data_IF_800667912205
#
_entry.id   IF_800667912205
#
_cell.length_a   1.000
_cell.length_b   1.000
_cell.length_c   1.000
_cell.angle_alpha   90.00
_cell.angle_beta   90.00
_cell.angle_gamma   90.00
#
_symmetry.space_group_name_H-M   'P 1'
#
loop_
_entity.id
_entity.type
_entity.pdbx_description
1 polymer ?
#
# COMPACT_ATOMS: atom_id res chain seq x y z
N UNK A 1 6.46 -34.75 -4.87
CA UNK A 1 5.01 -34.36 -4.36
C UNK A 1 5.17 -33.08 -4.38
N UNK A 2 4.21 -32.30 -5.49
CA UNK A 2 4.17 -31.18 -5.43
C UNK A 2 2.96 -30.53 -4.73
N UNK A 3 4.07 -29.21 -3.76
CA UNK A 3 3.24 -28.81 -2.65
C UNK A 3 1.62 -27.79 -3.55
N UNK A 4 0.86 -28.10 -2.84
CA UNK A 4 -0.64 -27.04 -3.31
C UNK A 4 -0.12 -25.73 -3.06
N UNK A 5 -0.25 -25.25 -4.41
CA UNK A 5 -0.47 -23.74 -4.35
C UNK A 5 -1.71 -22.98 -3.70
N UNK A 6 -0.85 -22.16 -2.79
CA UNK A 6 -1.72 -21.19 -1.72
C UNK A 6 -2.16 -20.34 -2.76
N UNK A 7 -3.84 -20.44 -2.56
CA UNK A 7 -4.64 -19.35 -2.99
C UNK A 7 -4.07 -17.85 -2.28
N UNK A 8 -3.80 -16.94 -3.16
CA UNK A 8 -3.43 -15.48 -2.34
C UNK A 8 -4.66 -15.11 -1.35
N UNK A 9 -4.62 -14.86 -0.56
CA UNK A 9 -5.60 -14.21 0.88
C UNK A 9 -5.85 -12.32 0.52
N UNK A 10 -6.65 -12.28 0.04
CA UNK A 10 -7.38 -10.29 -0.48
C UNK A 10 -7.59 -10.54 1.48
N UNK A 11 -6.94 -9.53 1.97
CA UNK A 11 -7.36 -8.97 3.24
C UNK A 11 -8.05 -7.64 2.90
N UNK A 12 -7.99 -6.49 1.62
CA UNK A 12 -8.20 -5.48 1.96
C UNK A 12 -9.42 -5.52 0.81
N UNK A 13 -8.70 -6.25 -0.54
CA UNK A 13 -9.88 -6.15 -1.67
C UNK A 13 -9.04 -7.02 -2.72
N UNK A 14 -10.04 -8.12 -3.20
CA UNK A 14 -9.48 -8.37 -4.95
C UNK A 14 -8.47 -7.91 -5.77
N UNK A 15 -8.51 -6.48 -5.79
CA UNK A 15 -8.40 -5.58 -6.66
C UNK A 15 -6.34 -5.30 -5.97
N UNK A 16 -6.36 -5.62 -4.90
CA UNK A 16 -5.10 -5.38 -4.68
C UNK A 16 -3.90 -6.50 -4.08
N UNK A 17 -4.72 -7.75 -5.33
CA UNK A 17 -3.97 -9.06 -5.11
C UNK A 17 -3.09 -8.83 -6.72
N UNK A 18 -2.39 -9.26 -6.88
CA UNK A 18 -0.96 -9.57 -7.77
C UNK A 18 -1.05 -10.45 -8.28
N UNK A 19 -0.85 -11.37 -9.40
CA UNK A 19 -0.99 -12.45 -9.86
C UNK A 19 0.46 -13.24 -9.77
N UNK A 20 1.42 -12.11 -9.63
CA UNK A 20 2.73 -12.73 -8.93
C UNK A 20 3.75 -11.62 -8.06
N UNK A 21 4.55 -12.26 -7.68
CA UNK A 21 5.49 -11.55 -6.81
C UNK A 21 6.05 -10.28 -7.27
N UNK A 22 5.64 -9.26 -6.65
CA UNK A 22 5.90 -7.60 -6.79
C UNK A 22 6.75 -6.76 -6.25
N UNK A 23 7.30 -6.32 -6.31
CA UNK A 23 8.54 -5.82 -5.59
C UNK A 23 8.58 -4.20 -5.73
N UNK A 24 8.46 -3.35 -4.62
CA UNK A 24 8.29 -2.23 -3.99
C UNK A 24 8.91 -1.32 -3.64
N UNK A 25 9.03 -0.40 -4.06
CA UNK A 25 9.94 0.92 -3.38
C UNK A 25 9.07 2.01 -2.49
N UNK A 26 9.85 1.92 -1.30
CA UNK A 26 8.61 2.97 -0.52
C UNK A 26 9.64 4.22 -0.04
N UNK A 27 9.39 5.14 -0.76
CA UNK A 27 10.53 6.46 -0.74
C UNK A 27 9.24 7.11 0.63
N UNK A 28 10.24 7.80 1.56
CA UNK A 28 9.80 8.99 2.86
C UNK A 28 10.17 10.34 2.31
N UNK A 29 9.19 11.02 2.70
CA UNK A 29 9.35 12.35 2.05
C UNK A 29 8.89 12.97 3.66
N UNK A 30 9.40 14.10 4.12
CA UNK A 30 9.20 14.92 5.10
C UNK A 30 7.66 15.72 4.90
N UNK A 31 6.80 16.35 6.08
CA UNK A 31 6.63 15.52 7.56
C UNK A 31 6.31 14.37 7.44
N UNK A 32 6.48 13.21 6.68
CA UNK A 32 6.36 12.12 7.35
C UNK A 32 5.49 11.53 5.95
N UNK A 33 5.24 12.20 4.87
CA UNK A 33 4.32 11.29 3.88
C UNK A 33 5.48 9.74 3.30
N UNK A 34 4.58 8.89 2.52
CA UNK A 34 5.08 7.87 1.71
C UNK A 34 4.38 7.61 0.69
N UNK A 35 5.71 7.60 -0.52
CA UNK A 35 4.60 7.31 -1.77
C UNK A 35 5.93 5.40 -1.63
N UNK A 36 4.85 4.86 -2.46
CA UNK A 36 4.78 3.48 -2.70
C UNK A 36 4.58 3.31 -4.54
N UNK A 37 6.19 2.55 -4.73
CA UNK A 37 6.01 2.42 -6.19
C UNK A 37 6.35 1.19 -6.37
N UNK A 38 6.19 0.98 -7.73
CA UNK A 38 7.05 -0.52 -8.18
C UNK A 38 8.44 -0.43 -8.99
N UNK A 39 8.88 -1.24 -9.30
CA UNK A 39 10.61 -1.16 -9.71
C UNK A 39 10.53 -0.01 -10.84
N UNK A 40 9.42 0.42 -11.87
CA UNK A 40 9.32 1.09 -12.61
C UNK A 40 8.74 2.63 -12.40
N UNK A 41 8.98 2.78 -10.89
CA UNK A 41 8.23 3.78 -10.62
C UNK A 41 7.25 4.49 -10.70
N UNK A 42 6.38 3.56 -11.25
CA UNK A 42 4.86 3.80 -11.14
C UNK A 42 3.74 4.03 -9.52
N UNK A 43 3.57 5.21 -9.34
CA UNK A 43 3.10 4.71 -8.16
C UNK A 43 2.01 3.98 -8.09
N UNK A 44 1.76 3.37 -6.63
CA UNK A 44 0.88 2.05 -6.46
C UNK A 44 -0.24 3.01 -5.11
N UNK A 45 0.33 3.36 -4.29
CA UNK A 45 0.38 3.92 -3.35
C UNK A 45 0.63 4.82 -2.54
N UNK A 46 -0.17 5.95 -1.86
CA UNK A 46 0.35 6.97 -1.37
C UNK A 46 -0.06 7.08 0.49
N UNK A 47 0.58 7.41 1.66
CA UNK A 47 0.53 7.48 3.00
C UNK A 47 0.39 9.11 3.27
N UNK A 48 -0.18 9.11 4.25
CA UNK A 48 -0.25 10.34 4.33
C UNK A 48 -0.44 10.64 5.83
N UNK A 49 0.26 11.62 7.12
CA UNK A 49 -0.41 11.32 8.23
C UNK A 49 -1.98 12.24 8.63
N UNK A 50 -2.16 10.94 9.47
CA UNK A 50 -3.78 11.76 9.42
C UNK A 50 -3.52 12.17 11.02
N UNK A 51 -3.82 13.75 10.83
CA UNK A 51 -3.77 14.24 12.50
C UNK A 51 -4.82 14.02 13.32
N UNK A 52 -5.11 13.01 13.36
CA UNK A 52 -5.76 12.45 15.37
C UNK A 52 -4.79 12.84 16.19
N UNK A 53 -5.30 14.18 17.20
CA UNK A 53 -4.43 14.58 17.95
C UNK A 53 -4.02 13.87 19.11
N UNK A 54 -4.50 12.86 19.19
CA UNK A 54 -3.66 11.63 20.21
C UNK A 54 -3.04 10.15 19.61
N UNK A 55 -3.38 9.85 18.34
CA UNK A 55 -2.90 8.63 17.55
C UNK A 55 -1.91 8.66 16.62
N UNK A 56 -0.95 8.58 16.43
CA UNK A 56 -0.19 8.09 14.54
C UNK A 56 -1.16 7.50 13.73
N UNK A 57 -2.33 8.30 13.64
CA UNK A 57 -2.97 7.79 12.22
C UNK A 57 -2.44 8.33 10.82
N UNK A 58 -2.32 7.16 9.89
CA UNK A 58 -2.06 7.30 8.84
C UNK A 58 -3.25 7.19 7.76
N UNK A 59 -3.23 8.04 6.78
CA UNK A 59 -4.48 7.63 5.42
C UNK A 59 -4.08 6.83 4.74
N UNK A 60 -4.28 5.72 4.23
CA UNK A 60 -3.53 4.71 3.17
C UNK A 60 -4.69 5.26 1.82
N UNK A 61 -4.25 5.67 0.99
CA UNK A 61 -4.40 6.25 -0.61
C UNK A 61 -3.94 5.73 -1.60
N UNK A 62 -4.90 5.60 -2.85
CA UNK A 62 -4.96 5.16 -4.35
C UNK A 62 -3.82 6.38 -4.83
N UNK A 63 -3.40 5.76 -6.02
CA UNK A 63 -2.29 6.75 -6.86
C UNK A 63 -3.34 8.08 -7.43
N UNK A 64 -4.75 8.21 -7.28
CA UNK A 64 -5.33 9.15 -7.46
C UNK A 64 -6.00 10.02 -6.26
N UNK A 65 -5.23 9.91 -5.07
CA UNK A 65 -5.48 10.29 -3.76
C UNK A 65 -6.60 9.88 -3.15
N UNK A 66 -7.32 8.71 -3.80
CA UNK A 66 -8.86 8.43 -3.10
C UNK A 66 -8.62 7.36 -1.42
N UNK A 67 -9.19 7.77 -0.45
CA UNK A 67 -8.95 7.14 0.69
C UNK A 67 -9.12 5.31 0.53
N UNK A 68 -8.20 4.69 0.84
CA UNK A 68 -8.53 2.90 1.30
C UNK A 68 -9.08 2.32 2.42
N UNK A 69 -7.85 2.92 3.52
CA UNK A 69 -8.22 2.90 5.10
C UNK A 69 -7.14 4.03 5.46
N UNK A 70 -7.67 3.81 7.03
CA UNK A 70 -7.11 4.25 8.25
C UNK A 70 -6.38 3.28 8.80
N UNK A 71 -5.05 3.70 8.78
CA UNK A 71 -3.91 2.98 9.98
C UNK A 71 -3.64 3.73 11.27
#
# INVERSE_FOLDING_TARGET
MAEPASLPISVIGPQFVAPSQLELIVDTHAPGNIVITDTDHKILLRVKPFNATFHRQRLLLDPDYRPLLLL
#
